data_IF_537999008409
#
_entry.id   IF_537999008409
#
_cell.length_a   1.000
_cell.length_b   1.000
_cell.length_c   1.000
_cell.angle_alpha   90.00
_cell.angle_beta   90.00
_cell.angle_gamma   90.00
#
_symmetry.space_group_name_H-M   'P 1'
#
loop_
_entity.id
_entity.type
_entity.pdbx_description
1 polymer ?
#
# COMPACT_ATOMS: atom_id res chain seq x y z
N UNK A 1 -24.90 18.11 -121.38
CA UNK A 1 -24.79 18.16 -122.85
C UNK A 1 -25.00 16.90 -123.40
N UNK A 2 -26.09 17.43 -124.91
CA UNK A 2 -26.64 16.31 -125.91
C UNK A 2 -25.07 15.83 -126.66
N UNK A 3 -25.29 14.92 -127.42
CA UNK A 3 -26.47 14.80 -128.49
C UNK A 3 -26.13 13.06 -129.01
N UNK A 4 -27.77 12.86 -129.38
CA UNK A 4 -27.79 12.52 -130.86
C UNK A 4 -27.97 11.70 -131.80
N UNK A 5 -29.39 10.98 -132.52
CA UNK A 5 -29.36 10.22 -133.70
C UNK A 5 -29.04 8.79 -133.99
N UNK A 6 -29.82 8.14 -134.79
CA UNK A 6 -30.77 8.65 -135.78
C UNK A 6 -31.60 7.18 -136.38
N UNK A 7 -32.80 7.54 -136.82
CA UNK A 7 -33.53 7.50 -137.84
C UNK A 7 -33.64 5.94 -138.26
N UNK A 8 -34.69 5.41 -139.00
CA UNK A 8 -36.17 5.83 -139.53
C UNK A 8 -35.87 5.02 -141.54
N UNK A 9 -36.88 4.14 -141.53
CA UNK A 9 -37.18 3.81 -142.63
C UNK A 9 -37.68 2.65 -143.28
N UNK A 10 -38.86 1.90 -143.29
CA UNK A 10 -39.91 1.71 -144.48
C UNK A 10 -40.03 1.08 -145.17
N UNK A 11 -40.84 0.12 -145.60
CA UNK A 11 -41.57 -0.51 -146.20
C UNK A 11 -41.13 -0.11 -148.12
N UNK A 12 -40.80 -1.80 -148.48
CA UNK A 12 -42.03 -1.91 -149.44
C UNK A 12 -41.65 -3.34 -150.26
N UNK A 13 -42.68 -4.14 -151.00
CA UNK A 13 -42.32 -5.27 -151.36
C UNK A 13 -42.97 -4.98 -153.02
N UNK A 14 -42.68 -5.48 -153.79
CA UNK A 14 -43.21 -6.18 -155.33
C UNK A 14 -42.02 -6.82 -156.44
N UNK A 15 -42.26 -8.03 -156.99
CA UNK A 15 -43.03 -8.57 -157.30
C UNK A 15 -42.68 -10.15 -157.99
N UNK A 16 -43.44 -11.27 -157.82
CA UNK A 16 -43.47 -11.13 -159.61
C UNK A 16 -45.10 -12.08 -160.07
N UNK A 17 -45.35 -11.61 -160.72
CA UNK A 17 -46.32 -11.94 -162.17
C UNK A 17 -46.05 -13.50 -162.45
N UNK A 18 -47.04 -14.07 -162.17
CA UNK A 18 -47.88 -15.47 -162.93
C UNK A 18 -48.93 -15.57 -163.49
N UNK A 19 -49.26 -15.85 -165.02
CA UNK A 19 -50.29 -16.14 -165.66
C UNK A 19 -50.42 -17.10 -165.23
N UNK A 20 -51.81 -18.03 -165.48
CA UNK A 20 -52.12 -18.78 -165.83
C UNK A 20 -54.16 -18.64 -165.76
N UNK A 21 -54.33 -19.12 -166.67
CA UNK A 21 -55.68 -19.15 -167.22
C UNK A 21 -57.34 -20.11 -166.05
N UNK A 22 -58.07 -19.72 -166.15
CA UNK A 22 -59.34 -19.90 -165.47
C UNK A 22 -59.66 -21.54 -164.96
N UNK A 23 -59.93 -21.59 -163.85
CA UNK A 23 -60.55 -22.83 -162.83
C UNK A 23 -62.04 -22.94 -162.82
N UNK A 24 -62.58 -23.79 -161.90
CA UNK A 24 -63.92 -23.67 -161.74
C UNK A 24 -64.03 -23.73 -160.56
N UNK A 25 -65.33 -22.91 -159.82
CA UNK A 25 -65.91 -23.03 -158.56
C UNK A 25 -66.10 -23.59 -157.37
N UNK A 26 -65.70 -25.13 -157.93
CA UNK A 26 -65.22 -25.99 -156.65
C UNK A 26 -63.86 -25.77 -155.75
N UNK A 27 -62.62 -25.30 -156.20
CA UNK A 27 -61.46 -25.13 -156.19
C UNK A 27 -60.89 -23.92 -155.36
N UNK A 28 -62.36 -22.72 -155.78
CA UNK A 28 -62.10 -21.57 -154.82
C UNK A 28 -62.69 -21.95 -153.44
N UNK A 29 -64.05 -23.06 -153.36
CA UNK A 29 -64.61 -23.27 -152.10
C UNK A 29 -63.53 -23.98 -150.95
N UNK A 30 -62.61 -24.82 -152.02
CA UNK A 30 -61.57 -25.60 -150.85
C UNK A 30 -61.02 -24.54 -150.43
N UNK A 31 -60.08 -23.69 -151.13
CA UNK A 31 -59.61 -22.13 -150.89
C UNK A 31 -60.04 -21.69 -149.27
N UNK A 32 -61.24 -21.42 -149.46
CA UNK A 32 -61.71 -20.35 -148.66
C UNK A 32 -61.58 -21.36 -147.35
N UNK A 33 -62.15 -22.37 -147.39
CA UNK A 33 -61.90 -23.20 -146.47
C UNK A 33 -60.60 -23.57 -145.26
N UNK A 34 -59.94 -24.12 -146.60
CA UNK A 34 -58.20 -23.59 -145.72
C UNK A 34 -57.79 -21.96 -144.95
N UNK A 35 -58.51 -21.22 -145.99
CA UNK A 35 -58.16 -19.80 -145.73
C UNK A 35 -58.93 -19.56 -143.93
N UNK A 36 -60.00 -20.00 -143.70
CA UNK A 36 -60.73 -20.11 -142.66
C UNK A 36 -59.78 -20.62 -141.72
N UNK A 37 -59.66 -22.18 -141.87
CA UNK A 37 -58.52 -22.86 -140.63
C UNK A 37 -57.38 -22.18 -140.42
N UNK A 38 -56.72 -21.48 -141.72
CA UNK A 38 -55.43 -20.77 -141.04
C UNK A 38 -55.66 -19.14 -140.30
N UNK A 39 -56.91 -18.46 -140.88
CA UNK A 39 -57.30 -17.71 -139.82
C UNK A 39 -57.47 -18.07 -138.61
N UNK A 40 -58.31 -19.39 -138.00
CA UNK A 40 -58.76 -19.32 -136.82
C UNK A 40 -57.13 -19.90 -136.31
N UNK A 41 -56.66 -20.67 -136.45
CA UNK A 41 -55.16 -20.74 -135.75
C UNK A 41 -54.38 -19.30 -135.99
N UNK A 42 -54.58 -18.67 -136.95
CA UNK A 42 -53.58 -17.30 -136.47
C UNK A 42 -54.23 -16.37 -135.42
N UNK A 43 -55.92 -16.40 -135.46
CA UNK A 43 -56.70 -15.84 -134.09
C UNK A 43 -55.90 -16.69 -133.15
N UNK A 44 -56.01 -18.17 -132.88
CA UNK A 44 -55.56 -18.68 -131.91
C UNK A 44 -54.20 -18.51 -131.32
N UNK A 45 -53.20 -18.48 -131.83
CA UNK A 45 -52.13 -17.84 -131.90
C UNK A 45 -51.72 -16.73 -131.28
N UNK A 46 -52.65 -15.71 -131.64
CA UNK A 46 -52.65 -13.99 -131.54
C UNK A 46 -53.16 -13.98 -129.64
N UNK A 47 -54.37 -14.96 -129.64
CA UNK A 47 -54.82 -14.67 -127.98
C UNK A 47 -53.63 -15.58 -127.52
N UNK A 48 -53.23 -16.67 -127.70
CA UNK A 48 -52.05 -17.39 -126.73
C UNK A 48 -50.91 -16.44 -126.48
N UNK A 49 -50.57 -15.77 -127.73
CA UNK A 49 -49.57 -14.52 -127.46
C UNK A 49 -49.86 -13.81 -126.81
N UNK A 50 -51.03 -13.41 -126.84
CA UNK A 50 -51.75 -12.16 -125.89
C UNK A 50 -51.85 -12.47 -124.09
N UNK A 51 -52.32 -13.59 -124.22
CA UNK A 51 -52.50 -14.14 -122.72
C UNK A 51 -50.74 -14.25 -122.08
N UNK A 52 -49.87 -15.30 -122.82
CA UNK A 52 -48.56 -15.13 -122.71
C UNK A 52 -47.67 -13.45 -122.69
N UNK A 53 -48.12 -12.32 -123.07
CA UNK A 53 -47.68 -10.77 -123.07
C UNK A 53 -48.56 -10.80 -121.60
N UNK A 54 -49.63 -10.48 -121.65
CA UNK A 54 -50.31 -10.07 -119.94
C UNK A 54 -50.11 -11.11 -118.77
N UNK A 55 -49.61 -12.53 -118.92
CA UNK A 55 -48.95 -13.14 -117.80
C UNK A 55 -47.26 -12.47 -117.70
N UNK A 56 -46.15 -12.32 -118.60
CA UNK A 56 -45.56 -11.70 -118.70
C UNK A 56 -45.60 -10.28 -118.15
N UNK A 57 -46.13 -9.25 -118.34
CA UNK A 57 -46.72 -8.16 -117.49
C UNK A 57 -46.69 -8.36 -116.12
N UNK A 58 -47.74 -8.74 -115.83
CA UNK A 58 -48.35 -9.45 -114.56
C UNK A 58 -47.29 -9.89 -113.66
N UNK A 59 -46.46 -10.95 -114.09
CA UNK A 59 -45.24 -11.12 -113.37
C UNK A 59 -44.05 -9.62 -112.80
N UNK A 60 -43.98 -9.48 -114.57
CA UNK A 60 -43.13 -7.85 -114.22
C UNK A 60 -43.78 -7.01 -113.46
N UNK A 61 -44.92 -6.59 -113.30
CA UNK A 61 -45.86 -5.49 -112.52
C UNK A 61 -45.43 -6.61 -110.92
N UNK A 62 -45.90 -7.74 -110.68
CA UNK A 62 -45.51 -8.19 -109.22
C UNK A 62 -43.78 -8.38 -108.97
N UNK A 63 -43.01 -8.44 -109.69
CA UNK A 63 -41.54 -8.73 -109.54
C UNK A 63 -41.46 -6.96 -109.07
N UNK A 64 -41.56 -5.92 -110.01
CA UNK A 64 -41.24 -4.66 -109.85
C UNK A 64 -41.74 -4.16 -108.36
N UNK A 65 -43.17 -4.55 -107.66
CA UNK A 65 -43.77 -4.28 -106.81
C UNK A 65 -42.68 -5.06 -105.28
N UNK A 66 -42.44 -6.16 -105.41
CA UNK A 66 -41.28 -6.89 -104.57
C UNK A 66 -40.11 -6.38 -104.25
N UNK A 67 -39.68 -5.50 -105.84
CA UNK A 67 -38.63 -5.25 -105.58
C UNK A 67 -38.91 -3.57 -104.93
N UNK A 68 -39.42 -2.95 -104.95
CA UNK A 68 -40.27 -1.76 -104.53
C UNK A 68 -40.17 -1.84 -102.99
N UNK A 69 -41.03 -2.66 -102.12
CA UNK A 69 -41.45 -3.54 -100.98
C UNK A 69 -39.72 -3.80 -100.61
N UNK A 70 -39.07 -4.65 -100.93
CA UNK A 70 -37.92 -4.81 -100.54
C UNK A 70 -36.90 -3.73 -100.01
N UNK A 71 -37.04 -2.54 -101.30
CA UNK A 71 -36.28 -1.35 -101.06
C UNK A 71 -36.85 -0.38 -100.07
N UNK A 72 -37.75 -0.51 -99.70
CA UNK A 72 -38.71 -0.33 -98.68
C UNK A 72 -38.12 -1.24 -97.31
N UNK A 73 -38.45 -1.71 -96.96
CA UNK A 73 -38.16 -2.88 -95.95
C UNK A 73 -36.43 -2.33 -96.06
N UNK A 74 -35.47 -2.30 -96.62
CA UNK A 74 -34.06 -1.47 -96.37
C UNK A 74 -33.71 -0.22 -95.60
N UNK A 75 -34.85 0.40 -96.23
CA UNK A 75 -34.83 1.39 -95.70
C UNK A 75 -35.04 2.08 -94.52
N UNK A 76 -36.52 1.05 -94.31
CA UNK A 76 -36.91 0.74 -92.38
C UNK A 76 -35.78 -0.13 -91.55
N UNK A 77 -34.64 -0.99 -92.34
CA UNK A 77 -33.93 -1.30 -91.75
C UNK A 77 -32.78 -0.95 -91.28
N UNK A 78 -32.41 0.13 -92.39
CA UNK A 78 -31.27 1.10 -91.94
C UNK A 78 -31.60 2.24 -91.26
N UNK A 79 -32.72 2.79 -91.15
CA UNK A 79 -33.48 3.71 -90.28
C UNK A 79 -33.21 3.27 -88.74
N UNK A 80 -34.13 2.03 -88.82
CA UNK A 80 -33.93 1.19 -87.54
C UNK A 80 -32.35 1.14 -86.76
N UNK A 81 -31.69 0.55 -87.68
CA UNK A 81 -29.75 0.67 -86.97
C UNK A 81 -29.36 2.09 -86.56
N UNK A 82 -29.83 3.17 -87.24
CA UNK A 82 -29.54 4.63 -87.25
C UNK A 82 -30.24 4.89 -85.22
N UNK A 83 -31.61 4.40 -85.77
CA UNK A 83 -31.78 4.64 -84.42
C UNK A 83 -31.20 4.03 -83.41
N UNK A 84 -30.71 2.62 -82.78
CA UNK A 84 -30.75 1.66 -82.10
C UNK A 84 -29.13 2.49 -81.82
N UNK A 85 -28.31 3.19 -83.05
CA UNK A 85 -26.94 3.52 -82.35
C UNK A 85 -26.72 4.87 -81.52
N UNK A 86 -28.31 6.15 -82.46
CA UNK A 86 -27.83 6.82 -81.10
C UNK A 86 -28.60 6.84 -80.12
N UNK A 87 -29.58 5.88 -79.78
CA UNK A 87 -30.10 5.12 -78.57
C UNK A 87 -28.68 4.43 -77.57
N UNK A 88 -27.67 4.08 -78.55
CA UNK A 88 -26.79 3.50 -77.59
C UNK A 88 -25.71 4.36 -77.22
N UNK A 89 -25.31 5.76 -78.17
CA UNK A 89 -24.72 6.70 -78.04
C UNK A 89 -25.42 7.88 -76.47
N UNK A 90 -26.74 7.61 -76.56
CA UNK A 90 -27.36 8.24 -75.07
C UNK A 90 -26.86 7.51 -74.33
N UNK A 91 -27.28 5.73 -74.43
CA UNK A 91 -26.88 5.25 -73.09
C UNK A 91 -25.34 5.42 -72.67
N UNK A 92 -24.44 5.50 -73.74
CA UNK A 92 -22.82 5.58 -73.41
C UNK A 92 -22.91 6.92 -72.85
N UNK A 93 -23.52 8.19 -72.99
CA UNK A 93 -23.08 9.50 -72.64
C UNK A 93 -23.98 9.05 -70.77
N UNK A 94 -24.89 8.95 -70.41
CA UNK A 94 -25.81 8.69 -69.04
C UNK A 94 -24.83 7.51 -68.22
N UNK A 95 -24.39 6.74 -69.04
CA UNK A 95 -23.55 5.96 -67.87
C UNK A 95 -22.11 5.95 -67.54
N UNK A 96 -21.31 7.20 -68.37
CA UNK A 96 -20.16 7.90 -68.56
C UNK A 96 -20.85 9.25 -67.60
N UNK A 97 -21.83 9.50 -67.55
CA UNK A 97 -22.65 10.75 -66.23
C UNK A 97 -22.56 10.20 -65.26
N UNK A 98 -22.86 8.68 -65.25
CA UNK A 98 -22.95 8.10 -63.95
C UNK A 98 -21.90 7.95 -63.10
N UNK A 99 -20.88 6.91 -64.34
CA UNK A 99 -19.57 6.88 -62.94
C UNK A 99 -18.85 8.65 -62.45
N UNK A 100 -19.10 9.38 -63.49
CA UNK A 100 -18.39 10.66 -63.39
C UNK A 100 -19.07 11.09 -61.69
N UNK A 101 -20.19 10.78 -61.64
CA UNK A 101 -21.21 10.80 -60.40
C UNK A 101 -20.78 10.23 -59.20
N UNK A 102 -20.63 9.16 -59.44
CA UNK A 102 -19.61 7.95 -58.68
C UNK A 102 -18.45 8.48 -58.07
N UNK A 103 -17.51 8.58 -58.83
CA UNK A 103 -16.72 9.10 -58.55
C UNK A 103 -16.49 10.58 -57.69
N UNK A 104 -16.88 11.64 -58.12
CA UNK A 104 -16.89 13.00 -57.40
C UNK A 104 -17.78 12.89 -56.09
N UNK A 105 -18.58 11.27 -55.83
CA UNK A 105 -19.47 11.20 -54.25
C UNK A 105 -18.31 10.53 -53.49
N UNK A 106 -17.73 8.99 -54.15
CA UNK A 106 -16.45 8.85 -53.72
C UNK A 106 -15.61 9.57 -52.96
N UNK A 107 -15.13 10.08 -53.77
CA UNK A 107 -14.03 11.13 -53.09
C UNK A 107 -14.46 12.36 -52.33
N UNK A 108 -15.79 12.82 -52.51
CA UNK A 108 -16.37 13.23 -51.54
C UNK A 108 -16.32 12.82 -50.10
N UNK A 109 -17.08 11.79 -50.28
CA UNK A 109 -17.46 10.91 -49.39
C UNK A 109 -15.58 10.78 -48.73
N UNK A 110 -15.10 9.76 -49.10
CA UNK A 110 -13.58 10.49 -48.94
C UNK A 110 -12.84 11.41 -48.07
N UNK A 111 -13.21 12.32 -48.68
CA UNK A 111 -12.48 13.96 -48.29
C UNK A 111 -12.85 14.08 -46.50
N UNK A 112 -14.75 14.00 -46.78
CA UNK A 112 -15.43 13.88 -45.39
C UNK A 112 -14.80 12.86 -44.53
N UNK A 113 -14.84 11.52 -44.47
CA UNK A 113 -14.39 10.82 -43.87
C UNK A 113 -12.61 10.90 -43.14
N UNK A 114 -11.67 11.57 -44.02
CA UNK A 114 -10.35 11.84 -43.55
C UNK A 114 -10.75 13.00 -42.90
N UNK A 115 -11.58 14.34 -43.11
CA UNK A 115 -12.06 15.43 -42.18
C UNK A 115 -12.01 14.69 -40.65
N UNK A 116 -13.16 14.40 -40.57
CA UNK A 116 -13.73 13.69 -39.40
C UNK A 116 -12.94 12.60 -39.03
N UNK A 117 -11.96 11.97 -39.43
CA UNK A 117 -10.96 11.15 -38.64
C UNK A 117 -9.83 12.44 -37.74
N UNK A 118 -9.50 13.43 -39.42
CA UNK A 118 -8.64 14.27 -38.37
C UNK A 118 -8.88 15.34 -37.08
N UNK A 119 -10.10 15.49 -36.80
CA UNK A 119 -11.11 15.93 -36.48
C UNK A 119 -11.39 15.74 -34.83
N UNK A 120 -11.71 13.90 -35.02
CA UNK A 120 -11.68 12.94 -33.65
C UNK A 120 -10.42 12.96 -33.19
N UNK A 121 -9.28 12.95 -34.07
CA UNK A 121 -7.64 12.70 -33.49
C UNK A 121 -7.90 13.99 -32.21
N UNK A 122 -7.82 15.31 -33.05
CA UNK A 122 -7.26 16.35 -32.68
C UNK A 122 -8.43 16.63 -31.26
N UNK A 123 -9.35 16.19 -31.18
CA UNK A 123 -10.30 16.43 -30.06
C UNK A 123 -9.79 15.01 -28.91
N UNK A 124 -9.44 13.65 -29.35
CA UNK A 124 -8.39 12.82 -28.43
C UNK A 124 -7.20 13.10 -27.96
N UNK A 125 -6.54 14.37 -28.63
CA UNK A 125 -5.33 14.53 -28.30
C UNK A 125 -5.41 15.99 -27.73
N UNK A 126 -6.75 17.00 -27.60
CA UNK A 126 -6.85 17.80 -26.48
C UNK A 126 -7.37 16.86 -25.20
N UNK A 127 -8.55 16.31 -24.94
CA UNK A 127 -8.98 15.35 -23.83
C UNK A 127 -7.36 14.73 -23.27
N UNK A 128 -6.47 14.16 -24.01
CA UNK A 128 -5.34 13.73 -23.72
C UNK A 128 -4.42 14.78 -22.66
N UNK A 129 -4.56 15.54 -23.15
CA UNK A 129 -3.56 17.32 -22.63
C UNK A 129 -4.01 17.61 -21.57
N UNK A 130 -5.79 17.65 -21.56
CA UNK A 130 -6.77 17.70 -19.95
C UNK A 130 -6.16 16.96 -19.13
N UNK A 131 -6.32 15.55 -19.27
CA UNK A 131 -6.20 14.49 -18.63
C UNK A 131 -4.61 14.74 -17.71
N UNK A 132 -3.93 15.17 -18.51
CA UNK A 132 -2.17 15.21 -18.46
C UNK A 132 -2.38 16.56 -17.50
N UNK A 133 -3.08 17.85 -17.53
CA UNK A 133 -2.60 19.02 -17.04
C UNK A 133 -3.56 18.80 -15.65
N UNK A 134 -4.66 17.82 -15.26
CA UNK A 134 -5.20 17.54 -14.35
C UNK A 134 -4.68 16.40 -12.77
N UNK A 135 -3.99 15.63 -13.76
CA UNK A 135 -2.84 14.36 -13.20
C UNK A 135 -1.88 15.28 -13.05
N UNK A 136 -1.36 16.08 -13.52
CA UNK A 136 0.25 16.74 -13.36
C UNK A 136 -0.46 18.14 -11.76
N UNK A 137 -1.68 18.05 -11.59
CA UNK A 137 -2.17 19.66 -10.76
C UNK A 137 -2.26 18.09 -9.47
N UNK A 138 -2.72 17.39 -9.73
CA UNK A 138 -3.17 15.99 -8.44
C UNK A 138 -2.19 15.91 -8.04
N UNK A 139 -1.08 15.63 -8.59
CA UNK A 139 0.42 15.17 -8.09
C UNK A 139 1.10 16.13 -7.33
N UNK A 140 1.16 17.53 -7.49
CA UNK A 140 1.61 18.43 -6.77
C UNK A 140 0.67 18.82 -5.53
N UNK A 141 -0.77 18.28 -5.44
CA UNK A 141 -1.26 18.73 -4.61
C UNK A 141 -1.35 17.56 -3.32
N UNK A 142 -1.04 16.71 -4.33
CA UNK A 142 -0.93 15.51 -3.12
C UNK A 142 0.58 15.33 -2.88
N UNK A 143 1.42 16.03 -3.15
CA UNK A 143 2.55 16.08 -2.79
C UNK A 143 2.66 17.45 -1.55
N UNK A 144 1.66 18.44 -1.78
CA UNK A 144 1.51 19.39 -0.60
C UNK A 144 1.24 18.74 0.49
N UNK A 145 -0.34 17.82 0.61
CA UNK A 145 -0.85 17.60 1.37
C UNK A 145 0.08 16.69 2.34
N UNK A 146 0.93 15.42 1.53
CA UNK A 146 1.65 14.76 2.18
C UNK A 146 2.97 16.00 2.62
N UNK A 147 3.84 16.76 2.16
CA UNK A 147 4.13 17.83 3.04
C UNK A 147 4.13 18.05 4.64
N UNK A 148 2.63 19.07 4.35
CA UNK A 148 1.64 19.51 5.52
C UNK A 148 1.53 18.47 6.84
N UNK A 149 1.56 17.21 5.78
CA UNK A 149 1.43 16.08 7.23
C UNK A 149 2.41 15.62 7.67
N UNK A 150 3.69 15.62 6.92
CA UNK A 150 4.77 15.62 7.47
C UNK A 150 5.31 16.42 8.42
N UNK A 151 5.31 17.89 7.97
CA UNK A 151 5.50 18.89 9.39
C UNK A 151 4.49 18.88 10.46
N UNK A 152 3.54 18.47 10.42
CA UNK A 152 2.39 18.28 11.35
C UNK A 152 2.88 17.25 12.04
N UNK A 153 3.42 15.86 12.06
CA UNK A 153 3.98 15.05 12.51
C UNK A 153 5.21 15.22 13.37
N UNK A 154 5.94 16.02 12.47
CA UNK A 154 7.49 16.56 13.22
C UNK A 154 7.30 17.42 14.14
N UNK A 155 5.97 18.69 14.25
CA UNK A 155 5.71 19.28 15.05
C UNK A 155 5.16 18.68 16.58
N UNK A 156 4.25 17.54 16.17
CA UNK A 156 3.77 16.51 17.19
C UNK A 156 5.08 15.95 18.08
N UNK A 157 6.00 15.61 17.29
CA UNK A 157 6.88 14.75 18.10
C UNK A 157 8.02 15.63 18.68
N UNK A 158 8.14 17.29 18.47
CA UNK A 158 8.53 18.29 19.00
C UNK A 158 8.02 18.77 20.27
N UNK A 159 6.90 18.37 20.07
CA UNK A 159 5.71 18.90 21.53
C UNK A 159 5.71 17.90 22.29
N UNK A 160 5.95 16.20 21.88
CA UNK A 160 5.73 15.18 22.63
C UNK A 160 7.23 15.15 23.42
N UNK A 161 8.23 15.76 22.44
CA UNK A 161 9.58 15.57 23.36
C UNK A 161 9.85 16.96 24.27
N UNK A 162 8.95 18.10 24.23
CA UNK A 162 9.40 19.15 24.78
C UNK A 162 8.49 18.58 26.24
N UNK A 163 7.57 18.21 26.34
CA UNK A 163 6.33 17.36 27.32
C UNK A 163 7.53 16.49 28.04
N UNK A 164 8.12 15.68 27.23
CA UNK A 164 8.77 14.58 28.00
C UNK A 164 10.05 15.42 28.85
N UNK A 165 10.72 16.76 28.07
CA UNK A 165 11.95 17.25 28.87
C UNK A 165 11.60 17.77 30.09
N UNK A 166 9.83 18.57 29.98
CA UNK A 166 9.23 19.14 30.79
C UNK A 166 8.83 18.53 32.39
N UNK A 167 8.71 17.04 32.09
CA UNK A 167 8.46 15.67 32.76
C UNK A 167 9.30 15.00 33.80
N UNK A 168 10.67 15.24 33.03
CA UNK A 168 12.26 14.30 32.94
C UNK A 168 12.77 15.80 34.29
N UNK A 169 12.16 17.16 33.69
CA UNK A 169 12.90 18.22 34.71
C UNK A 169 12.43 18.18 35.94
N UNK A 170 11.17 17.96 35.97
CA UNK A 170 10.07 17.64 37.50
C UNK A 170 10.59 16.64 37.91
N UNK A 171 10.40 15.70 37.59
CA UNK A 171 10.64 14.44 38.42
C UNK A 171 12.22 14.15 38.91
N UNK A 172 13.29 15.18 38.29
CA UNK A 172 14.28 15.02 38.90
C UNK A 172 14.09 16.20 39.78
N UNK A 173 13.70 17.21 40.11
CA UNK A 173 13.33 18.43 41.28
C UNK A 173 12.97 17.44 42.32
N UNK A 174 12.02 17.07 42.13
CA UNK A 174 10.85 16.24 42.95
C UNK A 174 12.38 15.16 43.54
N UNK A 175 12.49 14.54 43.10
CA UNK A 175 14.01 13.60 43.69
C UNK A 175 15.16 14.71 44.34
N UNK A 176 15.61 15.44 43.87
CA UNK A 176 16.50 16.44 44.43
C UNK A 176 15.87 16.97 45.38
N UNK A 177 14.89 17.60 45.73
CA UNK A 177 14.05 17.89 46.87
C UNK A 177 14.20 17.08 47.99
N UNK A 178 13.39 15.33 47.69
CA UNK A 178 13.41 14.36 48.61
C UNK A 178 14.62 13.59 49.42
N UNK A 179 15.87 14.05 48.37
CA UNK A 179 17.37 13.79 49.07
C UNK A 179 17.49 14.74 49.51
N UNK A 180 17.40 15.85 49.50
CA UNK A 180 17.81 17.16 50.34
C UNK A 180 17.26 17.07 51.54
N UNK A 181 15.61 16.95 51.47
CA UNK A 181 15.01 16.83 52.84
C UNK A 181 15.63 15.48 53.80
N UNK A 182 15.66 14.25 53.20
CA UNK A 182 15.95 13.41 53.87
C UNK A 182 18.05 13.24 54.73
N UNK A 183 18.45 14.05 53.35
CA UNK A 183 19.85 14.63 54.26
C UNK A 183 20.05 15.03 55.30
N UNK A 184 19.05 16.46 55.60
CA UNK A 184 18.96 17.80 55.86
C UNK A 184 17.94 16.80 57.31
N UNK A 185 17.59 15.71 57.35
CA UNK A 185 17.01 15.02 58.64
C UNK A 185 17.78 14.24 59.50
N UNK A 186 18.69 13.49 58.48
CA UNK A 186 19.71 12.47 59.03
C UNK A 186 21.07 13.84 59.82
N UNK A 187 21.04 14.76 59.14
CA UNK A 187 22.51 15.27 59.51
C UNK A 187 21.99 16.06 61.48
N UNK A 188 20.35 16.62 61.25
CA UNK A 188 19.68 16.91 62.59
C UNK A 188 19.52 16.22 63.22
N UNK A 189 19.36 14.55 62.82
CA UNK A 189 19.85 13.65 64.07
C UNK A 189 20.93 12.86 64.18
N UNK A 190 21.93 13.17 63.65
CA UNK A 190 23.37 12.94 64.02
C UNK A 190 23.83 14.39 64.64
N UNK A 191 23.30 15.37 64.83
CA UNK A 191 23.91 16.27 65.70
C UNK A 191 23.21 16.76 66.90
N UNK A 192 21.48 15.96 66.53
CA UNK A 192 21.16 15.93 68.31
C UNK A 192 21.46 14.50 69.08
N UNK A 193 22.23 13.57 68.43
CA UNK A 193 23.23 12.44 69.00
C UNK A 193 24.63 13.14 69.61
N UNK A 194 24.94 13.74 68.79
CA UNK A 194 26.50 14.36 69.09
C UNK A 194 26.01 15.13 70.58
N UNK A 195 25.13 16.33 70.58
CA UNK A 195 25.19 16.76 71.55
C UNK A 195 24.53 16.44 72.83
N UNK A 196 23.71 14.87 72.53
CA UNK A 196 23.15 13.93 73.91
C UNK A 196 24.31 13.45 74.07
N UNK A 197 25.51 12.71 73.73
CA UNK A 197 26.76 11.81 73.97
C UNK A 197 27.53 12.92 74.92
N UNK A 198 27.45 14.18 74.34
CA UNK A 198 28.60 15.57 75.04
C UNK A 198 27.63 15.98 76.08
N UNK A 199 26.65 16.31 76.10
CA UNK A 199 25.72 16.08 77.41
C UNK A 199 25.99 15.02 78.38
N UNK A 200 25.60 13.58 78.19
CA UNK A 200 26.09 12.64 78.90
C UNK A 200 27.59 12.62 79.80
N UNK A 201 28.17 12.95 78.40
CA UNK A 201 29.91 12.83 78.83
C UNK A 201 30.24 13.94 79.96
N UNK A 202 29.68 15.13 79.90
CA UNK A 202 29.74 16.33 80.71
C UNK A 202 29.33 15.74 82.27
N UNK A 203 27.95 15.26 82.00
CA UNK A 203 27.54 14.79 83.46
C UNK A 203 28.24 13.43 84.53
N UNK A 204 29.17 12.72 83.47
CA UNK A 204 29.40 11.74 84.11
C UNK A 204 31.02 12.33 84.49
N UNK A 205 31.45 13.10 83.93
CA UNK A 205 32.93 13.82 84.77
C UNK A 205 32.23 15.09 85.60
N UNK A 206 31.04 15.66 85.70
CA UNK A 206 30.98 16.02 86.91
C UNK A 206 30.21 15.18 87.87
N UNK A 207 30.19 14.40 88.46
CA UNK A 207 29.48 13.53 88.64
C UNK A 207 31.15 12.75 89.67
N UNK A 208 31.83 12.40 89.08
CA UNK A 208 33.25 11.68 89.16
C UNK A 208 33.88 13.26 89.56
N UNK A 209 33.93 14.51 89.31
CA UNK A 209 34.06 15.19 90.25
C UNK A 209 33.85 15.80 91.41
N UNK A 210 32.80 15.80 91.72
CA UNK A 210 31.72 15.35 92.87
C UNK A 210 32.27 14.61 94.11
N UNK A 211 32.24 13.16 93.65
CA UNK A 211 32.77 12.18 94.00
C UNK A 211 34.08 12.63 94.74
N UNK A 212 35.14 12.56 93.85
CA UNK A 212 36.57 13.08 93.78
C UNK A 212 36.84 14.44 95.12
N UNK A 213 35.88 14.92 94.54
CA UNK A 213 35.93 16.17 95.98
C UNK A 213 35.23 15.96 97.32
N UNK A 214 34.47 15.30 97.14
CA UNK A 214 33.77 14.84 98.42
C UNK A 214 34.71 13.76 99.38
N UNK A 215 35.20 13.10 98.38
CA UNK A 215 36.34 12.21 99.21
C UNK A 215 37.59 12.75 99.59
N UNK A 216 38.50 14.30 98.86
CA UNK A 216 38.91 14.97 99.04
C UNK A 216 38.89 15.41 100.42
N UNK A 217 37.45 15.92 100.74
CA UNK A 217 36.56 16.63 101.98
C UNK A 217 36.75 15.46 102.93
N UNK A 218 36.60 14.57 102.72
CA UNK A 218 36.64 13.62 103.83
C UNK A 218 38.20 13.20 104.64
N UNK A 219 38.78 13.29 103.18
CA UNK A 219 40.50 12.71 103.63
C UNK A 219 40.85 14.03 104.29
N UNK A 220 40.74 15.37 103.86
CA UNK A 220 40.88 16.38 104.72
C UNK A 220 40.65 16.53 106.36
N UNK A 221 38.93 15.84 106.20
CA UNK A 221 38.39 16.32 107.72
C UNK A 221 39.08 15.01 108.71
N UNK A 222 39.74 13.78 108.13
CA UNK A 222 40.65 12.83 108.48
C UNK A 222 41.68 13.54 109.25
N UNK A 223 42.69 13.80 108.07
CA UNK A 223 43.84 14.64 108.50
C UNK A 223 44.22 15.73 109.15
N UNK A 224 42.63 16.52 109.16
CA UNK A 224 42.25 17.54 110.30
C UNK A 224 42.48 17.33 111.74
N UNK A 225 41.55 15.43 112.14
CA UNK A 225 41.17 15.13 113.04
C UNK A 225 42.77 14.20 113.63
N UNK A 226 43.27 13.70 112.23
CA UNK A 226 44.86 12.91 113.30
C UNK A 226 45.79 14.13 113.45
N UNK A 227 45.68 15.19 113.08
CA UNK A 227 46.66 16.61 113.34
C UNK A 227 46.21 17.01 114.87
N UNK A 228 44.75 17.14 115.10
CA UNK A 228 44.13 17.44 116.25
C UNK A 228 44.50 16.68 117.20
N UNK A 229 44.72 15.15 117.21
CA UNK A 229 44.94 14.16 118.06
C UNK A 229 46.29 13.77 117.99
N UNK A 230 47.46 14.53 116.78
CA UNK A 230 48.26 14.10 117.27
C UNK A 230 49.11 15.56 118.27
N UNK A 231 48.40 16.69 117.73
CA UNK A 231 48.57 17.81 118.87
C UNK A 231 48.05 17.53 120.02
N UNK A 232 46.98 17.20 120.41
CA UNK A 232 46.96 16.46 121.89
C UNK A 232 47.81 15.61 122.10
N UNK A 233 47.92 14.86 121.57
CA UNK A 233 49.40 13.74 122.15
C UNK A 233 50.65 14.05 122.31
N UNK A 234 51.04 15.57 121.59
CA UNK A 234 52.11 16.63 121.78
C UNK A 234 51.93 17.14 122.80
N UNK A 235 50.85 17.71 123.06
CA UNK A 235 50.60 18.74 123.93
C UNK A 235 50.32 18.09 125.59
N UNK A 236 49.80 16.72 125.70
CA UNK A 236 50.04 15.80 126.31
C UNK A 236 51.24 15.40 126.75
N UNK A 237 52.02 14.47 126.10
CA UNK A 237 53.65 14.93 126.06
C UNK A 237 54.50 15.96 126.54
N UNK A 238 53.79 17.07 126.06
CA UNK A 238 54.57 18.74 126.27
C UNK A 238 53.90 18.68 128.21
N UNK A 239 52.65 18.56 128.34
CA UNK A 239 52.25 18.67 129.58
C UNK A 239 52.58 17.62 130.43
N UNK A 240 52.92 15.99 130.20
CA UNK A 240 54.16 14.98 130.66
C UNK A 240 55.11 15.30 130.94
N UNK A 241 55.93 16.07 129.80
CA UNK A 241 57.33 16.73 129.36
C UNK A 241 57.23 17.38 130.30
N UNK A 242 56.39 18.72 130.62
CA UNK A 242 56.72 19.87 131.78
C UNK A 242 56.88 19.24 133.03
N UNK A 243 55.94 18.09 133.62
CA UNK A 243 55.79 17.37 134.44
C UNK A 243 57.27 16.42 135.02
N UNK A 244 57.41 16.00 133.70
CA UNK A 244 58.85 14.98 133.87
C UNK A 244 59.71 16.09 134.06
N UNK A 245 59.80 17.46 133.64
CA UNK A 245 60.86 18.28 133.52
C UNK A 245 60.84 19.00 134.84
N UNK A 246 59.64 19.04 135.47
CA UNK A 246 59.82 19.60 136.42
C UNK A 246 60.63 18.39 137.72
N UNK A 247 59.83 16.74 137.06
CA UNK A 247 61.01 15.72 137.82
C UNK A 247 62.15 15.41 137.47
N UNK A 248 62.46 15.71 135.85
CA UNK A 248 64.14 15.72 135.31
C UNK A 248 64.56 16.69 135.80
N UNK A 249 63.94 18.31 136.34
CA UNK A 249 64.84 19.07 137.00
C UNK A 249 65.22 18.24 138.23
N UNK A 250 64.91 17.83 139.03
CA UNK A 250 65.11 17.12 140.16
C UNK A 250 66.15 15.70 139.52
N UNK A 251 65.35 15.03 138.61
CA UNK A 251 66.50 13.64 137.60
C UNK A 251 68.08 14.40 137.11
N UNK A 252 68.33 15.88 136.23
CA UNK A 252 69.19 16.43 135.79
C UNK A 252 69.98 16.69 136.47
N UNK A 253 69.90 16.72 137.66
CA UNK A 253 71.12 17.26 139.17
C UNK A 253 71.86 15.47 138.88
N UNK A 254 70.77 14.75 139.21
CA UNK A 254 71.24 13.07 139.01
C UNK A 254 71.76 12.54 137.68
N UNK A 255 71.05 12.94 136.22
CA UNK A 255 71.13 12.70 134.70
C UNK A 255 72.52 13.28 134.18
N UNK A 256 73.60 13.96 134.70
CA UNK A 256 74.58 14.55 134.50
C UNK A 256 75.79 13.70 133.98
N UNK A 257 75.22 12.70 134.49
CA UNK A 257 76.29 11.43 135.05
C UNK A 257 76.49 10.19 134.01
N UNK A 258 75.65 10.49 132.79
CA UNK A 258 75.18 8.87 131.84
C UNK A 258 74.96 9.16 130.40
N UNK A 259 75.56 10.40 129.93
CA UNK A 259 74.84 10.68 128.76
C UNK A 259 76.14 10.96 127.79
N UNK A 260 77.32 9.40 127.59
CA UNK A 260 78.34 9.80 126.73
C UNK A 260 78.42 8.05 126.05
N UNK A 261 77.47 7.16 125.62
CA UNK A 261 77.48 5.92 125.39
C UNK A 261 76.33 5.38 124.40
N UNK A 262 76.01 6.47 123.14
CA UNK A 262 74.99 5.74 121.83
C UNK A 262 75.56 6.40 120.58
N UNK A 263 76.45 6.00 119.77
CA UNK A 263 76.87 6.35 118.50
C UNK A 263 77.41 5.09 117.87
N UNK A 264 76.56 4.39 117.65
CA UNK A 264 76.63 2.89 116.74
C UNK A 264 75.96 2.43 116.19
N UNK A 265 74.81 3.16 115.52
CA UNK A 265 73.54 2.67 114.61
C UNK A 265 73.72 3.22 113.49
N UNK A 266 75.05 3.53 112.78
CA UNK A 266 74.92 3.94 110.87
C UNK A 266 75.60 3.14 110.33
N UNK A 267 76.00 2.19 110.89
CA UNK A 267 76.74 1.15 109.24
C UNK A 267 75.96 0.29 108.72
N UNK A 268 74.79 0.24 108.80
CA UNK A 268 74.27 -1.50 108.54
C UNK A 268 73.21 -0.63 108.02
N UNK A 269 72.96 0.33 107.08
CA UNK A 269 72.20 0.81 106.64
C UNK A 269 72.59 0.52 105.08
N UNK A 270 73.75 0.97 104.66
CA UNK A 270 74.22 1.36 103.56
C UNK A 270 74.92 0.01 102.25
N UNK A 271 74.62 -1.62 103.14
CA UNK A 271 75.03 -2.49 102.64
C UNK A 271 73.73 -3.19 101.95
N UNK A 272 72.43 -2.80 102.21
CA UNK A 272 71.55 -3.49 101.58
C UNK A 272 70.77 -2.78 100.23
N UNK A 273 71.41 -1.47 100.10
CA UNK A 273 70.80 -0.77 98.88
C UNK A 273 71.90 -0.92 97.86
N UNK A 274 72.97 -2.13 97.83
CA UNK A 274 73.56 -2.52 96.74
C UNK A 274 73.58 -3.92 95.95
N UNK A 275 72.48 -4.88 96.22
CA UNK A 275 71.73 -6.46 96.55
C UNK A 275 70.78 -6.15 95.55
N UNK A 276 69.74 -4.76 95.34
CA UNK A 276 68.66 -4.58 94.10
C UNK A 276 68.65 -4.27 92.70
N UNK A 277 70.07 -3.64 92.32
CA UNK A 277 70.53 -2.99 91.04
C UNK A 277 69.75 -3.85 89.71
N UNK A 278 70.27 -5.24 89.96
CA UNK A 278 70.50 -6.33 88.96
C UNK A 278 69.53 -7.14 88.25
N UNK A 279 68.22 -7.46 89.69
CA UNK A 279 67.32 -8.13 88.96
C UNK A 279 66.23 -7.10 88.46
N UNK A 280 66.45 -5.78 88.58
CA UNK A 280 65.53 -4.54 88.08
C UNK A 280 65.39 -4.19 86.99
N UNK A 281 67.18 -4.68 86.49
CA UNK A 281 67.75 -4.19 85.20
C UNK A 281 66.85 -5.44 83.80
N UNK A 282 66.74 -6.69 84.14
CA UNK A 282 66.75 -7.89 83.85
C UNK A 282 64.56 -7.50 83.72
N UNK A 283 64.63 -7.49 84.42
CA UNK A 283 62.79 -7.13 84.33
C UNK A 283 62.33 -6.34 83.69
N UNK A 284 62.93 -4.89 83.29
CA UNK A 284 62.75 -3.78 82.63
C UNK A 284 62.58 -4.39 81.06
N UNK A 285 63.96 -5.44 81.00
CA UNK A 285 64.11 -5.65 79.20
C UNK A 285 62.94 -6.71 79.26
N UNK A 286 62.59 -7.20 79.76
CA UNK A 286 61.33 -8.37 79.36
C UNK A 286 60.10 -7.75 79.50
N UNK A 287 59.69 -6.68 79.99
CA UNK A 287 58.98 -6.15 80.14
C UNK A 287 58.58 -5.12 79.16
N UNK A 288 60.26 -4.77 78.47
CA UNK A 288 59.66 -3.75 76.81
C UNK A 288 59.69 -5.03 75.69
N UNK A 289 60.30 -6.04 75.64
CA UNK A 289 59.71 -7.20 74.67
C UNK A 289 58.32 -7.53 74.89
N UNK A 290 57.39 -7.51 75.87
CA UNK A 290 56.56 -8.27 75.91
C UNK A 290 55.65 -7.09 75.62
N UNK A 291 56.25 -5.33 76.03
CA UNK A 291 55.01 -4.21 74.94
C UNK A 291 55.38 -4.44 73.84
N UNK A 292 56.19 -5.14 73.17
CA UNK A 292 56.42 -5.04 71.28
C UNK A 292 55.69 -6.13 71.43
N UNK A 293 55.04 -7.41 71.79
CA UNK A 293 54.83 -8.40 71.28
C UNK A 293 53.10 -7.75 71.57
N UNK A 294 53.22 -7.47 72.89
CA UNK A 294 51.43 -6.92 72.79
C UNK A 294 50.85 -5.96 71.54
N UNK A 295 51.92 -5.02 71.54
CA UNK A 295 51.72 -3.93 69.74
C UNK A 295 51.36 -4.66 68.86
N UNK A 296 52.01 -5.97 68.28
CA UNK A 296 51.76 -6.35 67.16
C UNK A 296 50.71 -7.40 67.32
N UNK A 297 50.29 -8.25 68.66
CA UNK A 297 49.44 -8.73 68.55
C UNK A 297 47.85 -8.17 68.36
N UNK A 298 47.73 -6.46 68.76
CA UNK A 298 46.78 -5.11 68.69
C UNK A 298 46.51 -4.96 67.21
N UNK A 299 47.88 -5.03 66.24
CA UNK A 299 47.53 -4.90 64.94
C UNK A 299 47.54 -6.37 64.35
N UNK A 300 47.66 -7.08 64.53
CA UNK A 300 47.19 -8.14 63.72
C UNK A 300 45.63 -8.63 64.15
N UNK A 301 45.26 -8.16 65.73
CA UNK A 301 43.53 -8.21 65.78
C UNK A 301 43.23 -7.23 64.59
N UNK A 302 43.23 -6.02 64.82
CA UNK A 302 42.82 -5.11 63.61
C UNK A 302 42.98 -5.53 62.30
N UNK A 303 43.93 -6.17 61.87
CA UNK A 303 44.19 -6.28 60.31
C UNK A 303 43.28 -7.67 60.14
N UNK A 304 43.29 -8.92 61.20
CA UNK A 304 41.68 -10.03 61.20
C UNK A 304 40.36 -9.17 61.28
N UNK A 305 40.50 -7.94 61.83
CA UNK A 305 39.10 -7.38 61.99
C UNK A 305 38.76 -7.05 60.52
N UNK A 306 39.44 -6.24 59.86
CA UNK A 306 39.63 -5.78 58.32
C UNK A 306 38.80 -6.48 57.80
N UNK A 307 40.22 -7.48 57.26
CA UNK A 307 39.69 -8.73 56.91
C UNK A 307 38.50 -9.57 56.67
N UNK A 308 37.94 -9.83 58.13
CA UNK A 308 37.07 -10.27 58.02
C UNK A 308 35.84 -9.59 57.65
N UNK A 309 35.15 -7.97 58.12
CA UNK A 309 34.90 -7.20 57.37
C UNK A 309 34.35 -7.32 55.93
N UNK A 310 35.91 -7.28 54.74
CA UNK A 310 35.83 -7.45 53.94
C UNK A 310 35.56 -8.99 53.40
N UNK A 311 35.32 -9.94 54.16
CA UNK A 311 34.75 -11.31 53.60
C UNK A 311 33.69 -11.10 53.50
N UNK A 312 32.84 -10.53 54.69
CA UNK A 312 31.09 -10.41 55.33
C UNK A 312 30.80 -9.71 53.88
N UNK A 313 31.33 -8.32 53.89
CA UNK A 313 31.29 -7.86 52.50
C UNK A 313 31.08 -8.34 51.18
N UNK A 314 32.12 -9.22 50.75
CA UNK A 314 32.13 -10.12 49.55
C UNK A 314 31.35 -11.14 49.35
N UNK A 315 31.11 -12.08 50.46
CA UNK A 315 30.12 -12.99 50.69
C UNK A 315 28.36 -12.31 50.38
N UNK A 316 28.08 -10.98 50.91
CA UNK A 316 26.98 -10.54 50.25
C UNK A 316 26.79 -10.14 48.80
N UNK A 317 28.23 -9.40 48.30
CA UNK A 317 27.89 -9.03 47.09
C UNK A 317 28.11 -10.65 46.33
N UNK A 318 28.96 -11.46 46.38
CA UNK A 318 28.11 -13.01 45.74
C UNK A 318 26.92 -13.11 45.75
N UNK A 319 26.10 -13.65 47.23
CA UNK A 319 24.92 -13.73 47.36
C UNK A 319 24.09 -12.87 46.81
N UNK A 320 24.21 -12.15 46.20
CA UNK A 320 23.44 -10.48 45.26
C UNK A 320 23.85 -11.18 43.92
N UNK A 321 24.76 -11.07 43.60
CA UNK A 321 24.98 -11.69 42.08
C UNK A 321 24.68 -12.98 42.08
N UNK A 322 24.18 -13.89 42.64
CA UNK A 322 23.91 -15.12 42.58
C UNK A 322 22.49 -15.18 41.79
N UNK A 323 21.96 -14.25 43.32
CA UNK A 323 20.18 -14.31 42.80
C UNK A 323 19.82 -12.91 41.64
N UNK A 324 20.36 -12.26 41.56
CA UNK A 324 20.68 -11.50 39.89
C UNK A 324 20.63 -12.66 38.40
N UNK A 325 22.02 -13.23 38.71
CA UNK A 325 22.25 -14.33 37.87
C UNK A 325 21.02 -15.14 37.85
N UNK A 326 19.78 -15.82 38.92
CA UNK A 326 19.37 -17.00 38.60
C UNK A 326 18.02 -16.02 38.06
N UNK A 327 17.87 -14.84 38.57
CA UNK A 327 16.33 -14.15 38.16
C UNK A 327 16.77 -13.85 36.59
N UNK A 328 17.91 -13.59 36.08
CA UNK A 328 18.25 -12.87 34.61
C UNK A 328 18.34 -14.39 33.81
N UNK A 329 18.39 -15.90 33.92
CA UNK A 329 18.62 -16.98 33.66
C UNK A 329 16.94 -17.16 33.33
N UNK A 330 15.91 -17.02 34.50
CA UNK A 330 14.82 -17.57 33.99
C UNK A 330 14.08 -16.42 33.57
N UNK A 331 14.36 -15.36 33.42
CA UNK A 331 13.45 -13.88 32.34
C UNK A 331 14.07 -14.51 30.89
N UNK A 332 15.38 -15.08 31.02
CA UNK A 332 16.08 -15.11 29.94
C UNK A 332 15.06 -16.55 28.64
N UNK A 333 14.99 -17.28 29.43
CA UNK A 333 14.02 -18.70 29.47
C UNK A 333 12.91 -18.84 28.98
N UNK A 334 12.42 -17.24 29.88
CA UNK A 334 10.82 -17.03 29.53
C UNK A 334 10.89 -16.15 27.74
N UNK A 335 11.75 -15.60 27.88
CA UNK A 335 11.79 -14.75 26.87
C UNK A 335 11.84 -15.30 25.08
N UNK A 336 12.91 -17.06 25.06
CA UNK A 336 13.71 -17.33 24.81
C UNK A 336 12.14 -18.13 24.08
N UNK A 337 11.60 -18.98 25.38
CA UNK A 337 10.19 -19.73 24.94
C UNK A 337 9.14 -18.54 24.36
N UNK A 338 8.49 -17.72 24.81
CA UNK A 338 8.39 -16.70 23.63
C UNK A 338 8.68 -16.79 22.33
N UNK A 339 9.83 -16.33 21.94
CA UNK A 339 10.33 -16.04 20.74
C UNK A 339 10.00 -17.42 19.85
N UNK A 340 10.51 -18.52 20.84
CA UNK A 340 9.95 -19.72 20.06
C UNK A 340 8.59 -20.09 19.55
N UNK A 341 7.53 -20.13 20.50
CA UNK A 341 6.47 -20.01 20.36
C UNK A 341 5.95 -18.99 19.21
N UNK A 342 6.45 -17.83 19.51
CA UNK A 342 6.10 -16.60 17.84
C UNK A 342 6.98 -16.96 16.67
N UNK A 343 7.64 -18.17 17.11
CA UNK A 343 7.99 -18.27 15.22
C UNK A 343 7.50 -19.52 15.12
N UNK A 344 6.86 -20.43 15.72
CA UNK A 344 6.20 -21.39 15.37
C UNK A 344 4.52 -21.01 15.24
N UNK A 345 3.96 -20.08 15.71
CA UNK A 345 2.50 -19.51 15.34
C UNK A 345 2.43 -18.62 13.71
N UNK A 346 3.97 -18.07 13.99
CA UNK A 346 4.20 -17.27 12.16
C UNK A 346 4.25 -18.68 11.04
N UNK A 347 5.12 -19.59 11.09
CA UNK A 347 5.44 -20.46 9.60
C UNK A 347 3.79 -20.90 10.15
N UNK A 348 3.28 -21.70 11.20
CA UNK A 348 1.74 -22.09 11.03
C UNK A 348 0.99 -20.82 10.35
N UNK A 349 1.02 -20.27 10.33
CA UNK A 349 -0.07 -18.56 9.91
C UNK A 349 0.51 -18.66 8.38
N UNK A 350 1.64 -18.83 7.82
CA UNK A 350 1.73 -18.73 6.72
C UNK A 350 1.35 -20.14 6.10
N UNK A 351 2.32 -21.38 6.36
CA UNK A 351 1.21 -22.56 5.88
C UNK A 351 -0.49 -22.32 5.28
N UNK A 352 -1.22 -21.78 6.57
CA UNK A 352 -2.62 -22.12 6.21
C UNK A 352 -2.66 -20.92 5.77
N UNK A 353 -2.25 -19.59 5.20
CA UNK A 353 -2.52 -18.60 4.55
C UNK A 353 -2.41 -19.56 3.43
N UNK A 354 -1.14 -19.88 2.96
CA UNK A 354 -0.62 -20.57 1.54
C UNK A 354 -1.01 -21.20 1.07
N UNK A 355 -1.92 -22.26 2.06
CA UNK A 355 -3.30 -23.32 1.77
C UNK A 355 -4.64 -23.15 1.07
N UNK A 356 -4.84 -22.15 2.29
CA UNK A 356 -6.03 -21.43 1.64
C UNK A 356 -5.82 -20.55 0.12
N UNK A 357 -5.35 -19.75 -0.04
CA UNK A 357 -5.01 -19.10 -1.19
C UNK A 357 -4.93 -20.09 -2.46
N UNK A 358 -3.72 -21.52 -2.43
CA UNK A 358 -3.53 -22.78 -3.03
C UNK A 358 -4.96 -23.47 -3.39
N UNK A 359 -5.39 -23.28 -2.42
CA UNK A 359 -7.12 -24.35 -2.33
C UNK A 359 -8.29 -22.98 -3.28
N UNK A 360 -8.11 -21.93 -3.08
CA UNK A 360 -8.83 -21.23 -4.36
C UNK A 360 -8.27 -21.13 -5.62
N UNK A 361 -6.66 -21.03 -5.40
CA UNK A 361 -6.54 -20.85 -6.83
C UNK A 361 -6.52 -22.23 -7.28
N UNK A 362 -7.00 -23.21 -6.91
CA UNK A 362 -7.45 -24.88 -7.79
C UNK A 362 -8.64 -24.62 -7.77
N UNK A 363 -9.25 -24.34 -7.08
CA UNK A 363 -10.67 -24.14 -7.30
C UNK A 363 -11.25 -23.27 -8.71
N UNK A 364 -10.73 -22.25 -8.50
CA UNK A 364 -11.06 -21.21 -9.72
C UNK A 364 -10.22 -21.99 -11.02
N UNK A 365 -9.07 -22.51 -11.14
CA UNK A 365 -8.45 -23.08 -12.10
C UNK A 365 -9.41 -24.34 -12.58
N UNK A 366 -10.33 -25.40 -11.66
CA UNK A 366 -11.09 -26.03 -11.84
C UNK A 366 -12.32 -25.47 -12.90
N UNK A 367 -12.49 -24.15 -11.84
CA UNK A 367 -14.02 -23.82 -13.08
C UNK A 367 -13.85 -22.97 -13.95
N UNK A 368 -12.16 -22.29 -14.54
CA UNK A 368 -12.18 -22.09 -15.37
C UNK A 368 -12.35 -23.13 -16.20
N UNK A 369 -11.55 -24.25 -16.25
CA UNK A 369 -11.74 -25.52 -17.41
C UNK A 369 -12.87 -26.31 -16.97
N UNK A 370 -13.91 -26.03 -16.76
CA UNK A 370 -15.30 -26.51 -16.74
C UNK A 370 -15.88 -25.80 -17.44
N UNK A 371 -15.76 -24.46 -17.28
CA UNK A 371 -16.41 -23.46 -18.40
C UNK A 371 -15.58 -23.09 -19.59
N UNK A 372 -14.34 -23.48 -19.96
CA UNK A 372 -13.69 -23.81 -21.09
C UNK A 372 -14.49 -25.18 -22.15
N UNK A 373 -14.37 -26.49 -21.30
CA UNK A 373 -15.07 -27.29 -21.88
C UNK A 373 -16.62 -26.83 -22.18
N UNK A 374 -17.14 -26.45 -21.51
CA UNK A 374 -18.35 -25.67 -21.74
C UNK A 374 -18.33 -24.73 -23.37
N UNK A 375 -17.38 -24.19 -23.58
CA UNK A 375 -17.40 -23.12 -24.23
C UNK A 375 -17.23 -23.99 -25.59
N UNK A 376 -15.73 -25.09 -25.41
CA UNK A 376 -15.86 -25.60 -26.69
C UNK A 376 -16.65 -26.79 -27.18
N UNK A 377 -17.70 -27.89 -25.82
CA UNK A 377 -18.55 -28.10 -26.60
C UNK A 377 -19.91 -27.40 -27.80
N UNK A 378 -20.09 -26.03 -26.71
CA UNK A 378 -20.98 -24.77 -27.44
C UNK A 378 -20.41 -24.78 -28.81
N UNK A 379 -19.47 -24.45 -29.03
CA UNK A 379 -18.79 -24.02 -30.08
C UNK A 379 -18.64 -25.05 -31.46
N UNK A 380 -18.71 -26.68 -30.44
CA UNK A 380 -18.81 -27.58 -32.07
C UNK A 380 -20.26 -27.99 -31.86
N UNK A 381 -21.37 -27.53 -31.27
CA UNK A 381 -22.63 -27.70 -31.17
C UNK A 381 -22.92 -26.94 -32.23
N UNK A 382 -22.50 -25.55 -31.84
CA UNK A 382 -22.61 -24.22 -32.91
C UNK A 382 -22.01 -24.45 -34.55
N UNK A 383 -20.83 -25.02 -34.66
CA UNK A 383 -20.58 -25.42 -35.69
C UNK A 383 -20.95 -26.42 -36.61
N UNK A 384 -21.44 -27.23 -35.83
CA UNK A 384 -22.56 -28.27 -36.20
C UNK A 384 -23.51 -28.57 -36.76
N UNK A 385 -24.70 -27.09 -35.95
CA UNK A 385 -25.46 -26.55 -36.62
C UNK A 385 -25.97 -25.83 -37.97
N UNK A 386 -24.40 -24.94 -37.86
CA UNK A 386 -24.09 -23.88 -38.83
C UNK A 386 -23.96 -25.14 -40.43
N UNK A 387 -23.21 -25.84 -40.05
CA UNK A 387 -23.52 -26.62 -41.47
C UNK A 387 -24.33 -27.66 -41.92
N UNK A 388 -25.23 -27.67 -40.95
CA UNK A 388 -26.25 -28.95 -40.97
C UNK A 388 -27.15 -27.49 -41.90
N UNK A 389 -27.07 -26.54 -41.87
CA UNK A 389 -28.78 -25.21 -41.88
C UNK A 389 -27.96 -24.67 -43.55
N UNK A 390 -26.95 -25.25 -43.82
CA UNK A 390 -26.64 -24.71 -45.64
C UNK A 390 -26.78 -23.42 -45.35
N UNK A 391 -26.58 -22.32 -44.66
CA UNK A 391 -26.63 -20.86 -44.47
C UNK A 391 -25.68 -20.58 -45.34
N UNK A 392 -25.78 -19.16 -46.32
CA UNK A 392 -25.48 -18.38 -46.63
C UNK A 392 -24.06 -17.80 -45.85
N UNK A 393 -22.60 -18.11 -45.50
CA UNK A 393 -22.06 -17.70 -44.99
C UNK A 393 -21.76 -15.74 -44.51
N UNK A 394 -22.27 -14.78 -45.80
CA UNK A 394 -22.65 -13.44 -45.21
C UNK A 394 -23.75 -13.37 -44.78
N UNK A 395 -24.74 -13.90 -45.12
CA UNK A 395 -25.82 -13.62 -44.51
C UNK A 395 -25.47 -13.88 -42.72
N UNK A 396 -25.11 -15.16 -42.22
CA UNK A 396 -24.79 -15.83 -41.11
C UNK A 396 -23.96 -14.59 -40.34
N UNK A 397 -23.23 -14.20 -41.20
CA UNK A 397 -21.89 -12.93 -40.07
C UNK A 397 -22.86 -12.03 -40.22
N UNK A 398 -23.88 -11.55 -40.61
CA UNK A 398 -24.68 -10.44 -40.51
C UNK A 398 -25.44 -10.37 -39.45
N UNK A 399 -26.34 -11.89 -39.26
CA UNK A 399 -26.90 -11.84 -38.02
C UNK A 399 -26.26 -12.05 -36.69
N UNK A 400 -25.34 -12.93 -36.76
CA UNK A 400 -24.10 -13.11 -35.89
C UNK A 400 -23.38 -11.76 -35.39
N UNK A 401 -22.94 -10.96 -36.10
CA UNK A 401 -22.95 -9.31 -35.43
C UNK A 401 -23.49 -8.92 -34.81
N UNK A 402 -25.01 -8.69 -35.64
CA UNK A 402 -26.43 -8.16 -35.10
C UNK A 402 -26.71 -8.71 -33.43
N UNK A 403 -26.38 -9.37 -33.10
CA UNK A 403 -27.00 -10.49 -32.14
C UNK A 403 -25.80 -9.86 -31.55
N UNK A 404 -24.23 -10.28 -31.35
CA UNK A 404 -23.52 -9.67 -30.62
C UNK A 404 -23.62 -8.64 -30.39
N UNK A 405 -23.68 -7.03 -31.15
CA UNK A 405 -24.35 -5.94 -31.00
C UNK A 405 -25.55 -5.81 -29.82
N UNK A 406 -26.40 -6.88 -29.72
CA UNK A 406 -27.86 -7.00 -29.15
C UNK A 406 -27.38 -7.55 -27.90
N UNK A 407 -26.14 -8.30 -27.61
CA UNK A 407 -25.94 -8.99 -26.45
C UNK A 407 -24.95 -7.97 -25.45
N UNK A 408 -23.99 -7.24 -26.44
CA UNK A 408 -23.11 -6.61 -25.82
C UNK A 408 -24.00 -5.23 -25.09
N UNK A 409 -24.93 -4.54 -25.44
CA UNK A 409 -25.89 -3.89 -25.45
C UNK A 409 -26.57 -3.95 -24.32
N UNK A 410 -27.59 -5.19 -24.15
CA UNK A 410 -27.83 -5.95 -23.07
C UNK A 410 -27.05 -6.49 -21.52
N UNK A 411 -25.78 -6.50 -22.33
CA UNK A 411 -24.54 -6.97 -20.66
C UNK A 411 -23.94 -5.36 -20.32
N UNK A 412 -24.02 -3.98 -21.06
CA UNK A 412 -23.61 -2.76 -20.77
C UNK A 412 -25.15 -2.35 -19.91
N UNK A 413 -26.27 -2.52 -20.59
CA UNK A 413 -27.63 -2.58 -19.82
C UNK A 413 -27.50 -2.88 -18.35
N UNK A 414 -27.12 -4.56 -17.87
CA UNK A 414 -27.29 -5.36 -16.56
C UNK A 414 -25.69 -4.48 -15.65
N UNK A 415 -24.84 -3.95 -16.31
CA UNK A 415 -23.73 -3.37 -15.61
C UNK A 415 -24.15 -1.81 -15.00
N UNK A 416 -25.05 -1.27 -16.11
CA UNK A 416 -25.31 -0.17 -15.26
C UNK A 416 -26.43 -0.05 -15.06
N UNK A 417 -27.70 -1.19 -14.60
CA UNK A 417 -28.76 -1.20 -13.71
C UNK A 417 -27.98 -1.44 -12.38
N UNK A 418 -26.82 -2.77 -12.32
CA UNK A 418 -26.29 -3.05 -10.93
C UNK A 418 -25.65 -2.14 -10.56
N UNK A 419 -25.17 -0.79 -11.27
CA UNK A 419 -24.48 0.26 -10.93
C UNK A 419 -25.25 1.12 -10.27
N UNK A 420 -26.58 1.21 -10.78
CA UNK A 420 -27.77 2.22 -10.02
C UNK A 420 -28.60 1.44 -9.12
N UNK A 421 -28.51 0.52 -8.62
CA UNK A 421 -29.02 -0.40 -7.45
C UNK A 421 -28.40 -0.10 -6.54
N UNK A 422 -26.85 -0.30 -6.93
CA UNK A 422 -25.62 -0.20 -5.79
C UNK A 422 -25.29 1.39 -5.49
N UNK A 423 -25.94 2.55 -6.35
CA UNK A 423 -25.94 3.53 -6.12
C UNK A 423 -26.78 3.87 -5.33
N UNK A 424 -28.02 4.05 -5.55
CA UNK A 424 -29.82 3.93 -4.93
C UNK A 424 -29.51 3.07 -3.30
N UNK A 425 -29.02 1.88 -3.12
CA UNK A 425 -28.86 0.97 -2.16
C UNK A 425 -28.53 2.43 -0.93
N UNK A 426 -26.78 2.47 -1.52
CA UNK A 426 -25.77 3.37 -0.73
C UNK A 426 -26.56 4.69 -0.15
N UNK A 427 -27.36 5.42 -1.07
CA UNK A 427 -28.09 6.82 -0.79
C UNK A 427 -29.16 6.69 0.05
N UNK A 428 -29.75 5.56 0.60
CA UNK A 428 -30.71 4.99 1.20
C UNK A 428 -30.14 4.47 2.57
N UNK A 429 -28.61 4.13 2.65
CA UNK A 429 -27.79 3.69 3.70
C UNK A 429 -27.37 5.22 4.40
N UNK A 430 -26.61 5.92 3.56
CA UNK A 430 -26.16 7.90 3.81
C UNK A 430 -27.49 8.12 4.30
N UNK A 431 -28.55 8.07 4.26
CA UNK A 431 -29.97 8.68 4.35
C UNK A 431 -30.27 7.99 5.81
N UNK A 432 -30.22 7.21 5.88
CA UNK A 432 -30.39 6.84 7.05
C UNK A 432 -29.47 6.76 8.51
N UNK A 433 -28.44 7.12 7.93
CA UNK A 433 -27.29 7.80 8.66
C UNK A 433 -27.40 9.10 9.03
N UNK A 434 -27.74 9.84 7.80
CA UNK A 434 -28.24 11.41 8.32
C UNK A 434 -29.20 11.74 9.54
N UNK A 435 -30.47 10.92 9.20
CA UNK A 435 -31.51 10.77 10.04
C UNK A 435 -31.37 10.42 11.47
N UNK A 436 -30.43 9.62 11.77
CA UNK A 436 -30.22 8.93 12.90
C UNK A 436 -29.28 10.46 13.38
N UNK A 437 -28.33 11.05 12.72
CA UNK A 437 -27.61 11.99 13.41
C UNK A 437 -28.45 12.87 13.63
N UNK A 438 -29.45 13.19 12.77
CA UNK A 438 -30.45 14.49 13.09
C UNK A 438 -31.41 14.39 14.19
N UNK A 439 -32.00 12.95 13.86
CA UNK A 439 -32.64 12.40 15.70
C UNK A 439 -31.85 12.88 16.94
N UNK A 440 -30.63 12.44 17.11
CA UNK A 440 -29.80 12.76 17.85
C UNK A 440 -29.04 14.05 18.23
N UNK A 441 -29.42 14.59 17.51
CA UNK A 441 -29.24 16.57 17.35
C UNK A 441 -30.31 16.33 18.10
N UNK A 442 -31.43 16.26 17.83
CA UNK A 442 -33.10 17.19 18.81
C UNK A 442 -33.35 16.36 20.15
N UNK A 443 -32.49 15.73 20.47
CA UNK A 443 -32.42 14.32 21.50
C UNK A 443 -33.47 13.67 21.72
N UNK A 444 -33.55 13.13 20.02
CA UNK A 444 -34.85 11.35 19.91
C UNK A 444 -34.04 10.12 19.58
N UNK A 445 -33.52 9.28 21.23
CA UNK A 445 -33.04 8.25 20.59
C UNK A 445 -33.85 7.37 19.56
N UNK A 446 -32.51 6.78 19.13
CA UNK A 446 -33.16 5.92 17.73
C UNK A 446 -33.72 4.94 18.06
N UNK A 447 -33.90 4.21 19.36
CA UNK A 447 -35.09 3.29 20.33
C UNK A 447 -36.00 3.81 19.99
N UNK A 448 -36.63 5.09 20.21
CA UNK A 448 -38.13 5.84 20.15
C UNK A 448 -38.59 6.00 19.13
N UNK A 449 -37.84 5.09 17.92
CA UNK A 449 -38.32 5.26 16.46
C UNK A 449 -39.74 4.24 16.61
N UNK A 450 -39.43 3.26 16.97
CA UNK A 450 -40.71 2.14 16.92
C UNK A 450 -39.83 0.95 16.11
N UNK A 451 -39.22 0.97 15.10
CA UNK A 451 -38.76 0.36 13.85
C UNK A 451 -37.35 0.38 13.52
N UNK A 452 -36.72 -0.60 13.18
CA UNK A 452 -35.31 -0.69 13.07
C UNK A 452 -35.64 -0.55 11.07
N UNK A 453 -34.78 0.09 10.52
CA UNK A 453 -34.72 0.64 8.75
C UNK A 453 -33.95 -0.49 8.54
N UNK A 454 -33.95 -1.45 7.31
CA UNK A 454 -33.42 -2.38 6.75
C UNK A 454 -32.34 -1.75 6.27
N UNK A 455 -30.81 -1.92 6.43
CA UNK A 455 -29.80 -1.69 5.81
C UNK A 455 -29.41 -2.89 4.60
N UNK A 456 -29.02 -2.01 3.36
CA UNK A 456 -28.54 -2.53 2.11
C UNK A 456 -26.68 -3.09 2.95
N UNK A 457 -26.37 -4.55 1.87
CA UNK A 457 -25.36 -4.49 2.08
C UNK A 457 -24.39 -3.79 0.73
N UNK A 458 -24.10 -2.90 1.58
CA UNK A 458 -22.96 -1.51 0.16
C UNK A 458 -21.84 -1.60 0.69
N UNK A 459 -21.25 -0.90 -0.51
CA UNK A 459 -19.61 -0.33 -0.15
C UNK A 459 -19.62 0.85 0.74
N UNK A 460 -18.56 0.83 1.60
CA UNK A 460 -18.50 1.97 2.80
C UNK A 460 -17.84 3.36 2.46
N UNK A 461 -17.73 3.47 1.17
CA UNK A 461 -16.94 4.43 0.67
C UNK A 461 -18.38 5.67 0.69
N UNK A 462 -17.96 7.36 0.06
CA UNK A 462 -18.71 7.85 -0.17
C UNK A 462 -19.69 7.80 -1.29
N UNK A 463 -21.38 8.13 -1.32
CA UNK A 463 -22.25 7.70 -2.85
C UNK A 463 -21.93 7.65 -3.83
N UNK A 464 -20.96 8.60 -4.07
CA UNK A 464 -20.07 9.71 -5.41
C UNK A 464 -18.77 8.87 -5.77
N UNK A 465 -18.51 7.56 -5.13
CA UNK A 465 -17.49 6.71 -5.33
C UNK A 465 -17.62 5.59 -5.22
N UNK A 466 -19.16 4.94 -5.50
CA UNK A 466 -19.43 3.67 -5.89
C UNK A 466 -18.89 3.28 -6.91
N UNK A 467 -17.39 2.73 -7.45
CA UNK A 467 -17.45 1.83 -8.74
C UNK A 467 -17.76 0.83 -8.64
N UNK A 468 -18.75 0.50 -10.05
CA UNK A 468 -19.32 -1.01 -9.88
C UNK A 468 -18.53 -2.34 -10.15
N UNK A 469 -18.49 -2.87 -9.03
CA UNK A 469 -17.81 -4.30 -8.64
C UNK A 469 -17.94 -5.41 -10.38
#
# INVERSE_FOLDING_TARGET
MPPKKSGKKEKKRDAPSGDVEGASVEELNQKIHTLEKEKNKEEEYRNYMQLERDKINAFWEITKKDLDDKKAELRNKDREMEEMEERHQVEIKVYKQKVKHLLYEHQNNITTLKADGELALKLQQDEFRKREAELARDKRDLKMKLKEQELSHQEMIRDQKLKSGILITKTREECLGTANETQHNYEKKMKMLRDDLELRRKQEIHEIEERKNSHINELMKKHERAFAEIKNYYNDITHNNLDLIKTLKEDVAEMKKREAQNEKLMYEIAQENKRLSEPLTKALKEVEALRHAVANYDKDKMSLAQTKARLVASEKQVKNLEWESEVLQQRFAKVQAERDELYDKFESSIYEVAQKTGLKGTLLERRLEAMSEALEMKEAQLAEVLTAANLDPSTLQVINTRLEEVLDNKNMMVKALQYDVAKVSKAHNDLINVYEAKLAEYGIPAEELGFRPLVTNTSAGPAGLVVGS
#
